data_IF_868619671374
#
_entry.id   IF_868619671374
#
_cell.length_a   1.000
_cell.length_b   1.000
_cell.length_c   1.000
_cell.angle_alpha   90.00
_cell.angle_beta   90.00
_cell.angle_gamma   90.00
#
_symmetry.space_group_name_H-M   'P 1'
#
loop_
_entity.id
_entity.type
_entity.pdbx_description
1 polymer ?
#
# COMPACT_ATOMS: atom_id res chain seq x y z
N UNK A 1 -11.38 20.13 -10.14
CA UNK A 1 -10.47 19.16 -9.26
C UNK A 1 -11.81 18.30 -8.37
N UNK A 2 -11.72 16.90 -8.40
CA UNK A 2 -12.94 15.58 -8.40
C UNK A 2 -12.52 15.18 -6.82
N UNK A 3 -12.77 15.88 -5.97
CA UNK A 3 -12.86 15.81 -4.72
C UNK A 3 -14.48 14.97 -4.42
N UNK A 4 -13.85 13.76 -4.09
CA UNK A 4 -15.46 12.61 -3.50
C UNK A 4 -15.97 13.07 -2.59
N UNK A 5 -15.76 13.44 -1.61
CA UNK A 5 -16.59 14.16 -0.36
C UNK A 5 -15.22 14.24 0.43
N UNK A 6 -15.88 15.61 1.79
CA UNK A 6 -15.08 15.95 2.93
C UNK A 6 -15.46 15.15 4.27
N UNK A 7 -14.62 14.97 4.73
CA UNK A 7 -14.60 13.78 5.80
C UNK A 7 -14.70 14.28 6.48
N UNK A 8 -14.97 14.48 7.74
CA UNK A 8 -13.81 15.12 9.48
C UNK A 8 -12.82 14.07 9.86
N UNK A 9 -12.12 14.50 10.65
CA UNK A 9 -10.86 13.25 11.23
C UNK A 9 -11.80 12.49 12.55
N UNK A 10 -12.52 13.16 12.96
CA UNK A 10 -13.31 12.41 13.94
C UNK A 10 -14.07 10.95 13.35
N UNK A 11 -13.75 10.91 12.37
CA UNK A 11 -15.06 9.71 11.62
C UNK A 11 -14.06 8.82 10.70
N UNK A 12 -12.69 8.72 10.78
CA UNK A 12 -11.70 8.67 10.66
C UNK A 12 -10.67 7.49 11.81
N UNK A 13 -10.76 6.12 10.78
CA UNK A 13 -9.53 5.12 12.10
C UNK A 13 -8.44 5.36 12.34
N UNK A 14 -7.98 6.27 13.67
CA UNK A 14 -6.54 6.46 14.04
C UNK A 14 -5.66 5.19 14.31
N UNK A 15 -4.53 5.10 13.46
CA UNK A 15 -4.03 3.65 14.14
C UNK A 15 -3.00 4.17 15.18
N UNK A 16 -2.79 4.09 16.27
CA UNK A 16 -1.39 4.63 16.86
C UNK A 16 0.11 4.59 16.58
N UNK A 17 -0.22 2.96 16.20
CA UNK A 17 1.05 2.32 15.73
C UNK A 17 1.87 2.75 14.79
N UNK A 18 1.18 3.14 13.64
CA UNK A 18 1.28 3.21 12.08
C UNK A 18 1.54 5.20 12.09
N UNK A 19 0.94 5.79 13.57
CA UNK A 19 0.20 7.00 12.79
C UNK A 19 -0.14 7.76 11.37
N UNK A 20 -1.25 6.94 11.17
CA UNK A 20 -1.87 6.84 10.05
C UNK A 20 -3.82 6.76 10.49
N UNK A 21 -4.61 7.66 9.65
CA UNK A 21 -5.79 7.73 9.24
C UNK A 21 -6.46 6.80 8.30
N UNK A 22 -7.18 6.09 8.36
CA UNK A 22 -8.04 4.87 7.62
C UNK A 22 -9.56 5.64 7.56
N UNK A 23 -9.77 5.98 6.22
CA UNK A 23 -11.67 5.76 5.84
C UNK A 23 -11.94 4.60 5.18
N UNK A 24 -13.16 3.61 5.39
CA UNK A 24 -13.48 2.45 4.52
C UNK A 24 -13.79 3.15 2.76
N UNK A 25 -13.41 3.14 1.86
CA UNK A 25 -13.56 3.61 0.81
C UNK A 25 -14.86 2.86 0.33
N UNK A 26 -15.96 3.29 -0.34
CA UNK A 26 -16.71 2.33 -1.32
C UNK A 26 -16.66 1.09 -2.50
N UNK A 27 -15.36 1.40 -3.12
CA UNK A 27 -14.47 0.06 -4.34
C UNK A 27 -14.54 -0.83 -2.66
N UNK A 28 -14.23 -0.80 -1.80
CA UNK A 28 -13.72 -2.27 -0.95
C UNK A 28 -12.26 -1.94 -0.06
N UNK A 29 -11.71 -0.97 -0.48
CA UNK A 29 -10.10 -0.55 -0.21
C UNK A 29 -10.35 0.39 1.28
N UNK A 30 -9.26 0.79 1.82
CA UNK A 30 -9.66 2.01 2.29
C UNK A 30 -8.21 2.99 2.04
N UNK A 31 -9.12 4.33 1.86
CA UNK A 31 -8.36 5.50 2.32
C UNK A 31 -7.53 5.98 3.20
N UNK A 32 -6.27 5.61 2.89
CA UNK A 32 -5.03 6.15 3.99
C UNK A 32 -4.26 7.45 3.92
N UNK A 33 -4.01 8.47 5.30
CA UNK A 33 -3.05 9.22 5.59
C UNK A 33 -2.42 9.17 6.53
N UNK A 34 -1.02 9.63 6.26
CA UNK A 34 -0.05 9.85 7.50
C UNK A 34 -0.31 10.59 8.45
N UNK A 35 0.13 10.65 9.71
CA UNK A 35 -0.55 11.66 10.45
C UNK A 35 0.28 12.99 10.12
N UNK A 36 1.73 12.67 9.82
CA UNK A 36 2.91 13.94 9.15
C UNK A 36 2.69 14.57 8.07
N UNK A 37 1.37 14.50 7.24
CA UNK A 37 0.66 14.97 5.63
C UNK A 37 0.37 15.71 6.65
N UNK A 38 -1.08 15.29 7.81
CA UNK A 38 -1.81 16.01 7.97
C UNK A 38 -1.19 17.42 8.58
N UNK A 39 -0.08 17.22 9.34
CA UNK A 39 0.70 18.36 9.83
C UNK A 39 1.64 18.94 8.97
N UNK A 40 1.47 19.08 7.67
CA UNK A 40 2.42 19.53 6.91
C UNK A 40 1.36 20.37 5.66
N UNK A 41 -0.01 19.91 6.42
CA UNK A 41 -1.28 20.65 5.33
C UNK A 41 -1.86 20.28 4.17
N UNK A 42 -1.37 18.93 4.15
CA UNK A 42 -2.11 17.95 2.92
C UNK A 42 -3.07 17.04 3.62
N UNK A 43 -3.96 17.68 3.48
CA UNK A 43 -5.11 17.32 3.73
C UNK A 43 -5.92 16.29 2.83
N UNK A 44 -5.59 15.57 1.82
CA UNK A 44 -5.78 14.73 0.54
C UNK A 44 -5.51 13.23 1.03
N UNK A 45 -6.31 12.63 1.18
CA UNK A 45 -6.28 11.23 1.36
C UNK A 45 -6.61 10.37 0.03
N UNK A 46 -5.66 9.41 -0.23
CA UNK A 46 -5.84 8.80 -1.53
C UNK A 46 -6.37 7.52 -1.12
N UNK A 47 -6.88 6.52 -1.94
CA UNK A 47 -6.82 4.75 -1.90
C UNK A 47 -5.90 4.14 -3.20
N UNK A 48 -5.40 3.33 -2.83
CA UNK A 48 -4.39 2.43 -3.99
C UNK A 48 -5.20 1.65 -4.85
N UNK A 49 -6.49 1.55 -4.32
CA UNK A 49 -7.45 0.80 -5.43
C UNK A 49 -8.42 1.73 -6.08
N UNK A 50 -8.33 3.06 -5.87
CA UNK A 50 -9.57 3.63 -6.64
C UNK A 50 -8.39 5.36 -6.47
N UNK A 51 -8.66 5.60 -7.74
CA UNK A 51 -8.40 6.81 -7.88
C UNK A 51 -9.19 8.64 -7.33
N UNK A 52 -10.08 7.88 -6.62
CA UNK A 52 -10.58 8.75 -5.65
C UNK A 52 -9.75 9.31 -4.59
N UNK A 53 -10.28 10.50 -4.27
CA UNK A 53 -9.56 11.70 -2.86
C UNK A 53 -10.35 11.69 -2.47
N UNK A 54 -10.47 11.79 -1.01
CA UNK A 54 -11.20 12.86 0.10
C UNK A 54 -10.25 13.43 0.71
N UNK A 55 -11.25 15.06 0.99
CA UNK A 55 -10.89 15.90 1.85
C UNK A 55 -10.66 15.81 3.49
N UNK A 56 -10.26 15.83 3.95
CA UNK A 56 -9.98 15.51 5.68
C UNK A 56 -10.31 17.17 5.76
N UNK A 57 -11.05 17.26 6.99
CA UNK A 57 -11.45 18.11 7.86
C UNK A 57 -10.87 18.01 9.06
N UNK A 58 -9.70 18.69 9.65
CA UNK A 58 -9.13 18.94 10.34
C UNK A 58 -9.24 19.99 11.10
N UNK A 59 -8.74 20.28 12.59
CA UNK A 59 -8.42 21.32 13.68
C UNK A 59 -6.90 21.16 13.85
N UNK A 60 -5.87 21.74 14.16
CA UNK A 60 -4.47 21.73 14.54
C UNK A 60 -4.54 21.21 16.27
N UNK A 61 -5.61 21.63 17.18
CA UNK A 61 -5.99 20.70 18.21
C UNK A 61 -5.96 19.58 18.57
N UNK A 62 -6.63 18.99 17.09
CA UNK A 62 -7.56 17.62 16.89
C UNK A 62 -6.35 16.70 16.67
N UNK A 63 -5.19 16.99 16.28
CA UNK A 63 -4.20 16.00 15.84
C UNK A 63 -3.28 16.05 16.85
N UNK A 64 -2.95 14.54 17.45
CA UNK A 64 -2.00 14.18 18.14
C UNK A 64 -0.18 14.93 18.06
N UNK A 65 0.68 15.26 18.60
CA UNK A 65 1.53 15.82 18.49
C UNK A 65 2.78 14.67 18.05
N UNK A 66 3.21 15.41 16.73
CA UNK A 66 4.34 13.98 16.02
C UNK A 66 5.59 14.17 17.27
N UNK A 67 5.99 13.02 17.73
CA UNK A 67 7.22 12.80 18.23
C UNK A 67 8.52 13.65 17.64
N UNK A 68 8.87 14.76 17.40
CA UNK A 68 10.18 14.98 17.64
C UNK A 68 10.98 13.88 17.52
N UNK A 69 11.32 12.98 16.61
CA UNK A 69 12.69 12.38 16.33
C UNK A 69 13.35 13.22 15.09
N UNK A 70 14.19 13.60 15.94
CA UNK A 70 15.57 14.61 15.46
C UNK A 70 16.61 13.62 15.00
N UNK A 71 16.24 13.42 13.60
CA UNK A 71 17.09 12.19 12.87
C UNK A 71 16.22 11.98 11.38
N UNK A 72 16.73 12.57 10.12
CA UNK A 72 17.04 12.87 9.26
C UNK A 72 17.52 11.13 8.99
N UNK A 73 16.83 11.05 7.48
CA UNK A 73 17.11 9.53 6.62
C UNK A 73 15.91 8.58 6.89
N UNK A 74 15.01 8.56 5.84
CA UNK A 74 15.31 7.39 4.81
C UNK A 74 14.21 7.45 3.41
N UNK A 75 14.93 7.51 2.52
CA UNK A 75 15.07 7.91 1.25
C UNK A 75 13.60 6.31 0.92
N UNK A 76 12.63 6.23 -0.44
CA UNK A 76 12.41 5.20 -0.91
C UNK A 76 10.83 5.05 -0.56
N UNK A 77 9.90 5.59 -2.05
CA UNK A 77 10.24 4.54 -3.11
C UNK A 77 9.44 5.79 -4.04
N UNK A 78 10.15 6.04 -5.53
CA UNK A 78 9.83 6.40 -6.16
C UNK A 78 9.58 5.49 -7.28
N UNK A 79 8.25 4.96 -7.43
CA UNK A 79 8.54 3.60 -8.53
C UNK A 79 7.27 5.02 -9.97
N UNK A 80 8.03 5.59 -10.48
CA UNK A 80 7.33 6.29 -11.55
C UNK A 80 7.65 4.95 -13.33
N UNK A 81 6.17 4.91 -13.46
CA UNK A 81 6.15 4.58 -15.05
C UNK A 81 7.01 3.71 -16.11
N UNK A 82 5.51 3.15 -16.62
CA UNK A 82 5.29 2.80 -17.82
C UNK A 82 6.67 0.97 -18.34
N UNK A 83 5.71 0.39 -19.02
CA UNK A 83 6.35 -0.35 -20.24
C UNK A 83 5.12 0.01 -21.12
N UNK A 84 5.55 0.13 -22.58
CA UNK A 84 5.00 0.37 -23.90
C UNK A 84 5.52 -0.42 -24.47
N UNK A 85 4.48 -1.26 -25.61
CA UNK A 85 4.72 -1.84 -27.23
C UNK A 85 5.67 -3.17 -27.31
N UNK A 86 5.17 -4.13 -27.63
CA UNK A 86 5.14 -4.34 -29.10
C UNK A 86 4.52 -6.17 -28.99
N UNK A 87 3.91 -6.37 -30.27
CA UNK A 87 3.79 -7.81 -31.24
C UNK A 87 3.86 -9.21 -31.33
N UNK A 88 2.79 -9.72 -31.46
CA UNK A 88 2.96 -11.13 -32.06
C UNK A 88 3.63 -12.12 -32.51
N UNK A 89 3.11 -13.26 -32.54
CA UNK A 89 3.74 -14.80 -33.26
C UNK A 89 4.11 -15.66 -32.04
N UNK A 90 3.88 -17.03 -31.66
CA UNK A 90 3.58 -17.93 -32.67
C UNK A 90 4.25 -19.14 -32.32
N UNK A 91 3.18 -20.05 -31.93
CA UNK A 91 3.50 -21.78 -32.37
C UNK A 91 4.48 -22.66 -30.73
N UNK A 92 4.29 -23.10 -30.41
CA UNK A 92 4.61 -24.29 -29.89
C UNK A 92 6.18 -25.00 -30.17
N UNK A 93 6.54 -25.19 -28.78
CA UNK A 93 7.53 -26.92 -28.48
C UNK A 93 7.26 -27.28 -27.53
N UNK A 94 7.10 -28.46 -27.55
CA UNK A 94 6.98 -29.47 -26.41
C UNK A 94 8.43 -30.17 -26.13
N UNK A 95 8.73 -30.22 -25.53
CA UNK A 95 10.11 -31.37 -24.83
C UNK A 95 9.39 -31.84 -23.02
N UNK A 96 8.65 -32.91 -22.93
CA UNK A 96 8.98 -34.24 -22.71
C UNK A 96 10.24 -34.63 -22.07
N UNK A 97 10.14 -35.94 -21.75
CA UNK A 97 11.18 -37.08 -20.69
C UNK A 97 11.64 -36.42 -19.11
N UNK A 98 11.55 -36.55 -17.89
CA UNK A 98 11.01 -38.02 -18.14
C UNK A 98 12.06 -38.80 -16.91
N UNK A 99 11.71 -39.91 -15.90
CA UNK A 99 12.37 -40.70 -15.21
C UNK A 99 13.46 -39.76 -13.86
N UNK A 100 13.26 -40.48 -13.03
CA UNK A 100 13.12 -42.27 -12.46
C UNK A 100 13.07 -42.79 -11.23
N UNK A 101 12.04 -42.98 -10.10
CA UNK A 101 12.41 -43.63 -9.13
C UNK A 101 13.70 -43.75 -8.44
N UNK A 102 14.37 -43.20 -6.94
CA UNK A 102 15.59 -44.78 -6.62
C UNK A 102 15.37 -44.45 -5.05
N UNK A 103 14.31 -45.43 -4.91
CA UNK A 103 14.46 -45.86 -2.92
C UNK A 103 15.75 -46.09 -3.14
N UNK A 104 16.25 -45.40 -1.48
CA UNK A 104 17.15 -45.78 -0.99
C UNK A 104 16.79 -45.03 0.93
N UNK A 105 16.13 -46.21 1.49
CA UNK A 105 16.63 -47.36 2.48
C UNK A 105 18.16 -47.14 3.16
N UNK A 106 17.64 -47.18 4.69
CA UNK A 106 18.19 -47.01 5.78
C UNK A 106 18.25 -46.41 6.40
N UNK A 107 18.45 -46.11 7.89
CA UNK A 107 18.81 -47.60 8.67
C UNK A 107 17.99 -46.81 10.51
N UNK A 108 17.89 -48.26 11.39
CA UNK A 108 17.26 -48.40 12.43
C UNK A 108 18.14 -47.59 13.73
N UNK A 109 17.40 -46.99 14.56
CA UNK A 109 17.82 -46.89 15.91
C UNK A 109 16.90 -47.91 16.44
N UNK A 110 17.49 -48.15 17.94
CA UNK A 110 16.76 -49.29 18.84
C UNK A 110 15.71 -48.38 19.91
#
# INVERSE_FOLDING_TARGET
>A
MSIYEEVEIEDLDYDPLKRIYTYPCPCGDKFSISLEALWDGEDIATCPSCTLRIEIIYDEDDLPPLPQDDDDESEDDGEEKKMDAAERRGASHILDEGLADVTNKSLAVK
#
